data_IF_936847193702
#
_entry.id   IF_936847193702
#
_cell.length_a   1.000
_cell.length_b   1.000
_cell.length_c   1.000
_cell.angle_alpha   90.00
_cell.angle_beta   90.00
_cell.angle_gamma   90.00
#
_symmetry.space_group_name_H-M   'P 1'
#
loop_
_entity.id
_entity.type
_entity.pdbx_description
1 polymer ?
#
# COMPACT_ATOMS: atom_id res chain seq x y z
N UNK A 1 34.47 -4.04 -7.10
CA UNK A 1 33.95 -3.70 -5.97
C UNK A 1 33.48 -4.54 -5.53
N UNK A 2 33.61 -5.01 -3.87
CA UNK A 2 33.78 -5.79 -3.30
C UNK A 2 32.01 -5.97 -2.55
N UNK A 3 31.24 -7.06 -3.08
CA UNK A 3 29.54 -6.68 -2.88
C UNK A 3 30.21 -7.05 -1.20
N UNK A 4 29.64 -6.85 -0.12
CA UNK A 4 28.95 -6.85 1.05
C UNK A 4 28.25 -7.92 1.14
N UNK A 5 28.33 -9.76 1.53
CA UNK A 5 27.56 -10.72 1.96
C UNK A 5 26.90 -10.74 3.24
N UNK A 6 26.20 -10.62 3.16
CA UNK A 6 24.87 -10.54 4.77
C UNK A 6 24.39 -12.13 4.51
N UNK A 7 24.79 -12.87 5.63
CA UNK A 7 24.50 -14.37 5.66
C UNK A 7 22.84 -14.46 6.86
N UNK A 8 22.51 -13.35 7.23
CA UNK A 8 21.00 -13.56 7.96
C UNK A 8 20.02 -13.73 7.23
N UNK A 9 18.88 -14.87 7.33
CA UNK A 9 17.98 -15.23 6.54
C UNK A 9 17.29 -13.95 7.07
N UNK A 10 16.77 -13.13 5.80
CA UNK A 10 15.90 -12.20 6.13
C UNK A 10 14.35 -12.81 5.53
N UNK A 11 13.50 -12.63 6.62
CA UNK A 11 12.25 -13.36 5.97
C UNK A 11 11.45 -12.25 4.81
N UNK A 12 11.36 -12.17 3.37
CA UNK A 12 11.62 -11.12 2.28
C UNK A 12 10.62 -11.89 2.28
N UNK A 13 9.42 -11.43 2.49
CA UNK A 13 7.52 -11.20 1.88
C UNK A 13 7.52 -10.82 0.59
N UNK A 14 8.55 -9.84 -0.14
CA UNK A 14 8.75 -9.52 -1.47
C UNK A 14 10.10 -8.18 -1.58
N UNK A 15 10.32 -8.19 -3.02
CA UNK A 15 11.29 -7.46 -3.07
C UNK A 15 10.77 -6.48 -4.69
N UNK A 16 10.78 -5.34 -4.64
CA UNK A 16 10.57 -4.32 -5.76
C UNK A 16 12.52 -3.49 -6.01
N UNK A 17 12.36 -4.25 -6.48
CA UNK A 17 14.08 -3.53 -7.24
C UNK A 17 13.81 -2.68 -7.75
N UNK A 18 14.69 -1.21 -7.42
CA UNK A 18 14.64 0.50 -7.86
C UNK A 18 14.57 0.01 -9.30
N UNK A 19 13.98 1.32 -9.90
CA UNK A 19 13.98 1.56 -11.47
C UNK A 19 13.07 0.07 -12.72
N UNK A 20 13.78 -0.43 -12.94
CA UNK A 20 13.15 -1.65 -13.84
C UNK A 20 13.27 -3.14 -13.66
N UNK A 21 14.04 -2.78 -12.64
CA UNK A 21 13.81 -4.56 -11.60
C UNK A 21 12.44 -5.17 -11.43
N UNK A 22 11.90 -6.76 -11.90
CA UNK A 22 11.64 -7.17 -11.34
C UNK A 22 10.58 -7.30 -9.80
N UNK A 23 8.96 -7.08 -9.97
CA UNK A 23 8.54 -7.16 -8.42
C UNK A 23 8.80 -8.84 -8.33
N UNK A 24 9.50 -8.96 -7.41
CA UNK A 24 9.57 -10.57 -6.41
C UNK A 24 8.61 -10.57 -5.60
N UNK A 25 7.92 -11.81 -5.56
CA UNK A 25 7.44 -12.34 -4.87
C UNK A 25 7.58 -13.88 -4.65
N UNK A 26 6.73 -13.85 -2.84
CA UNK A 26 6.69 -15.41 -2.65
C UNK A 26 5.50 -16.06 -2.93
N UNK A 27 5.55 -17.29 -3.76
CA UNK A 27 4.39 -17.83 -4.55
C UNK A 27 3.35 -18.21 -3.69
N UNK A 28 3.64 -18.42 -2.42
CA UNK A 28 2.84 -19.18 -1.24
C UNK A 28 2.15 -17.98 -0.63
N UNK A 29 2.86 -17.09 -0.57
CA UNK A 29 2.27 -16.00 0.34
C UNK A 29 1.28 -15.25 -0.91
N UNK A 30 1.18 -15.37 -2.10
CA UNK A 30 0.84 -15.33 -3.18
C UNK A 30 -0.48 -15.66 -2.87
N UNK A 31 -0.82 -17.66 -3.03
CA UNK A 31 -1.88 -18.10 -2.97
C UNK A 31 -2.44 -18.01 -1.91
N UNK A 32 -1.65 -17.75 -0.88
CA UNK A 32 -2.58 -17.61 0.84
C UNK A 32 -3.76 -16.60 0.80
N UNK A 33 -2.93 -14.95 0.25
CA UNK A 33 -3.78 -13.96 0.53
C UNK A 33 -4.89 -14.07 -0.79
N UNK A 34 -4.78 -14.24 -1.98
CA UNK A 34 -5.70 -14.97 -2.68
C UNK A 34 -7.24 -15.41 -1.95
N UNK A 35 -6.53 -15.90 -1.06
CA UNK A 35 -7.95 -16.81 -0.87
C UNK A 35 -8.35 -16.02 0.29
N UNK A 36 -7.97 -15.20 1.15
CA UNK A 36 -8.05 -14.46 2.12
C UNK A 36 -8.07 -13.49 2.24
N UNK A 37 -8.67 -12.45 0.81
CA UNK A 37 -8.23 -11.04 0.78
C UNK A 37 -8.65 -10.45 1.73
N UNK A 38 -10.14 -10.38 3.19
CA UNK A 38 -10.63 -10.07 3.85
C UNK A 38 -9.65 -9.84 5.23
N UNK A 39 -8.33 -10.32 5.12
CA UNK A 39 -6.99 -10.07 5.86
C UNK A 39 -6.61 -8.73 5.92
N UNK A 40 -6.33 -8.08 4.96
CA UNK A 40 -6.17 -6.86 4.38
C UNK A 40 -4.53 -7.07 4.12
N UNK A 41 -3.70 -8.16 3.96
CA UNK A 41 -2.46 -8.75 3.76
C UNK A 41 -2.57 -8.99 2.32
N UNK A 42 -2.40 -8.57 1.32
CA UNK A 42 -2.01 -8.78 -0.13
C UNK A 42 -0.39 -8.87 -0.78
N UNK A 43 0.60 -9.10 -0.80
CA UNK A 43 1.86 -8.81 -1.02
C UNK A 43 1.98 -8.51 -2.14
N UNK A 44 1.10 -9.15 -3.16
CA UNK A 44 1.16 -8.97 -4.53
C UNK A 44 0.93 -7.20 -4.85
N UNK A 45 -0.30 -6.61 -3.97
CA UNK A 45 -0.39 -5.19 -3.96
C UNK A 45 0.09 -3.99 -3.10
N UNK A 46 0.73 -4.68 -2.42
CA UNK A 46 2.09 -4.06 -1.70
C UNK A 46 3.51 -3.80 -2.12
N UNK A 47 3.66 -4.85 -2.93
CA UNK A 47 4.98 -4.81 -3.95
C UNK A 47 4.58 -3.88 -5.44
N UNK A 48 3.43 -3.82 -5.96
CA UNK A 48 2.58 -2.77 -6.84
C UNK A 48 2.96 -1.56 -6.27
N UNK A 49 2.33 -1.10 -5.13
CA UNK A 49 2.01 -0.34 -4.69
C UNK A 49 3.73 0.49 -4.76
N UNK A 50 4.89 0.00 -4.33
CA UNK A 50 6.21 0.36 -4.11
C UNK A 50 6.76 0.58 -5.55
N UNK A 51 6.65 -0.18 -6.76
CA UNK A 51 6.32 0.58 -8.46
C UNK A 51 5.75 1.45 -8.55
N UNK A 52 4.91 1.71 -8.31
CA UNK A 52 3.63 2.83 -8.59
C UNK A 52 4.97 3.59 -7.62
N UNK A 53 4.65 3.92 -6.37
CA UNK A 53 5.71 5.15 -5.84
C UNK A 53 6.55 5.10 -7.22
N UNK A 54 7.76 4.53 -7.17
CA UNK A 54 8.70 4.69 -8.46
C UNK A 54 8.77 5.18 -9.25
N UNK A 55 7.02 5.27 -10.18
CA UNK A 55 7.05 5.97 -11.34
C UNK A 55 7.41 7.19 -11.50
N UNK A 56 7.44 7.99 -10.99
CA UNK A 56 7.96 9.77 -11.14
C UNK A 56 9.35 9.79 -10.38
N UNK A 57 10.49 9.09 -10.19
CA UNK A 57 11.44 8.86 -10.06
C UNK A 57 12.03 8.91 -8.18
N UNK A 58 11.35 8.99 -7.84
CA UNK A 58 10.54 9.55 -6.28
C UNK A 58 10.42 7.80 -5.70
N UNK A 59 11.07 8.10 -4.48
CA UNK A 59 9.87 6.95 -2.96
C UNK A 59 10.11 7.69 -1.98
N UNK A 60 8.92 8.20 -1.98
CA UNK A 60 8.41 9.05 -0.84
C UNK A 60 6.91 8.39 -0.60
N UNK A 61 6.42 7.48 -0.73
CA UNK A 61 4.81 6.91 -1.12
C UNK A 61 3.67 7.93 -1.43
N UNK A 62 4.32 8.84 -2.82
CA UNK A 62 2.90 9.63 -2.85
C UNK A 62 3.46 9.19 -4.77
N UNK A 63 2.27 8.21 -4.94
CA UNK A 63 2.32 7.90 -6.19
C UNK A 63 2.13 9.57 -7.47
N UNK A 64 2.28 9.17 -8.49
CA UNK A 64 2.16 10.03 -9.85
C UNK A 64 0.47 10.73 -9.32
N UNK A 65 0.09 12.10 -9.43
CA UNK A 65 -0.94 12.67 -9.25
C UNK A 65 -1.16 13.21 -10.76
N UNK A 66 -2.58 13.65 -10.69
CA UNK A 66 -2.34 14.62 -12.24
C UNK A 66 -2.73 15.55 -11.87
N UNK A 67 -2.75 16.21 -10.95
CA UNK A 67 -2.87 17.97 -10.52
C UNK A 67 -1.78 18.19 -9.18
N UNK A 68 -1.56 19.79 -8.72
CA UNK A 68 -1.10 20.14 -7.80
C UNK A 68 -2.25 20.41 -6.39
N UNK A 69 -3.03 20.26 -6.50
CA UNK A 69 -4.26 19.94 -5.57
C UNK A 69 -4.39 18.48 -5.23
N UNK A 70 -4.77 17.46 -5.64
CA UNK A 70 -4.77 16.58 -5.55
C UNK A 70 -3.00 15.83 -4.91
N UNK A 71 -1.87 16.32 -5.45
CA UNK A 71 -0.93 16.22 -4.78
C UNK A 71 -1.46 17.21 -2.89
N UNK A 72 -1.22 18.04 -3.25
CA UNK A 72 -1.19 18.99 -1.89
C UNK A 72 -2.35 17.88 -0.90
N UNK A 73 -3.67 17.80 -1.57
CA UNK A 73 -4.19 16.82 -0.59
C UNK A 73 -4.30 15.50 0.01
N UNK A 74 -3.10 14.83 -0.84
CA UNK A 74 -2.63 13.57 -0.69
C UNK A 74 -1.30 13.64 0.65
N UNK A 75 -0.73 14.87 0.16
CA UNK A 75 0.11 14.94 1.48
C UNK A 75 -0.29 15.25 2.95
N UNK A 76 -0.95 16.12 3.01
CA UNK A 76 -1.84 16.27 3.73
C UNK A 76 -2.42 15.15 4.90
N UNK A 77 -3.46 14.11 3.58
CA UNK A 77 -3.83 12.97 4.32
C UNK A 77 -3.26 11.83 4.81
N UNK A 78 -1.80 11.74 4.04
CA UNK A 78 -1.30 10.66 4.24
C UNK A 78 -0.81 10.89 5.69
N UNK A 79 0.33 12.09 5.40
CA UNK A 79 1.16 12.38 6.97
C UNK A 79 0.23 12.22 7.71
N UNK A 80 -0.98 12.78 7.96
CA UNK A 80 -1.70 13.01 9.13
C UNK A 80 -1.85 11.70 9.62
N UNK A 81 -2.51 10.58 8.67
CA UNK A 81 -2.53 8.98 9.02
C UNK A 81 -1.09 8.10 9.51
N UNK A 82 -0.14 8.64 8.98
CA UNK A 82 1.10 7.98 8.93
C UNK A 82 1.53 8.20 10.28
N UNK A 83 1.41 9.89 10.73
CA UNK A 83 1.89 10.32 12.18
C UNK A 83 0.99 9.98 13.29
N UNK A 84 -0.13 9.53 12.96
CA UNK A 84 -1.37 9.03 13.93
C UNK A 84 -1.02 7.37 14.33
N UNK A 85 -0.50 6.68 13.29
CA UNK A 85 0.11 5.35 13.54
C UNK A 85 1.55 5.55 14.17
N UNK A 86 1.96 6.09 13.84
CA UNK A 86 3.77 6.35 14.57
C UNK A 86 3.25 7.02 16.02
N UNK A 87 2.10 7.37 16.71
CA UNK A 87 1.50 7.95 17.69
C UNK A 87 1.48 6.64 18.72
N UNK A 88 1.02 5.36 18.21
CA UNK A 88 0.81 4.06 18.50
C UNK A 88 -1.09 4.75 18.65
N UNK A 89 -1.36 5.16 17.60
CA UNK A 89 -3.25 5.67 17.26
C UNK A 89 -3.37 4.87 15.69
N UNK A 90 -4.39 5.79 15.27
CA UNK A 90 -4.41 5.89 14.02
C UNK A 90 -5.67 5.02 13.49
N UNK A 91 -5.88 4.36 12.03
CA UNK A 91 -6.97 3.44 11.53
C UNK A 91 -6.44 2.19 11.92
N UNK A 92 -7.27 1.60 12.90
CA UNK A 92 -7.03 0.35 12.94
C UNK A 92 -7.10 -1.22 11.65
N UNK A 93 -7.24 -0.63 11.00
CA UNK A 93 -7.21 -1.48 9.69
C UNK A 93 -6.04 -1.81 9.19
N UNK A 94 -5.03 -0.92 9.31
CA UNK A 94 -3.89 -0.33 8.92
C UNK A 94 -2.66 -1.03 9.94
N UNK A 95 -2.03 -1.90 9.63
CA UNK A 95 -1.27 -2.46 10.54
C UNK A 95 -0.24 -1.27 10.78
N UNK A 96 0.61 -1.95 12.30
CA UNK A 96 1.52 -0.73 12.85
C UNK A 96 2.85 -0.87 11.48
N UNK A 97 2.89 -1.69 11.09
CA UNK A 97 4.07 -1.55 9.78
C UNK A 97 4.51 -0.23 8.97
N UNK A 98 3.04 -0.06 8.68
CA UNK A 98 2.34 0.96 7.90
C UNK A 98 3.06 2.35 8.55
N UNK A 99 3.75 2.30 10.00
CA UNK A 99 4.64 3.53 10.30
C UNK A 99 5.59 3.38 10.64
N UNK A 100 6.62 2.50 10.00
CA UNK A 100 7.73 2.41 9.48
C UNK A 100 8.35 3.50 8.64
N UNK A 101 8.01 3.69 7.49
CA UNK A 101 8.23 5.05 6.86
C UNK A 101 6.80 4.78 6.11
N UNK A 102 6.64 6.41 5.02
CA UNK A 102 5.78 6.76 4.06
C UNK A 102 5.99 5.86 2.97
N UNK A 103 6.54 5.01 2.49
CA UNK A 103 6.60 4.01 1.09
C UNK A 103 5.67 2.78 1.67
N UNK A 104 5.91 2.08 2.82
CA UNK A 104 5.99 1.73 3.68
C UNK A 104 3.79 1.96 4.18
N UNK A 105 3.78 2.95 3.90
CA UNK A 105 2.54 3.44 4.78
C UNK A 105 1.50 3.41 2.98
N UNK A 106 2.01 3.68 2.39
CA UNK A 106 1.39 3.87 0.96
C UNK A 106 1.04 2.67 0.67
N UNK A 107 2.41 1.58 0.95
CA UNK A 107 1.94 0.08 0.48
C UNK A 107 0.44 -0.66 1.16
N UNK A 108 0.96 -0.53 2.76
CA UNK A 108 0.10 -0.91 3.55
C UNK A 108 -1.72 -0.38 3.59
N UNK A 109 -1.43 1.10 2.91
CA UNK A 109 -2.95 1.53 2.89
C UNK A 109 -3.47 1.14 1.23
N UNK A 110 -2.30 0.75 0.76
CA UNK A 110 -3.00 0.21 -0.86
C UNK A 110 -3.64 -1.38 -1.16
N UNK A 111 -2.81 -1.98 0.29
CA UNK A 111 -3.65 -3.29 0.71
C UNK A 111 -4.89 -2.96 1.26
N UNK A 112 -5.39 -2.28 2.25
CA UNK A 112 -6.25 -2.10 3.07
C UNK A 112 -7.61 -1.36 1.93
N UNK A 113 -7.31 -0.53 1.08
CA UNK A 113 -8.23 -0.16 0.19
C UNK A 113 -8.76 -1.24 -0.90
N UNK A 114 -8.30 -2.28 -0.83
CA UNK A 114 -8.63 -2.88 -2.24
C UNK A 114 -8.83 -4.33 -1.75
N UNK A 115 -8.43 -4.55 -0.27
CA UNK A 115 -9.31 -5.94 0.55
C UNK A 115 -10.53 -5.58 1.92
N UNK A 116 -10.30 -4.44 1.67
CA UNK A 116 -11.20 -3.60 2.90
C UNK A 116 -11.78 -2.68 2.63
N UNK A 117 -12.13 -2.26 1.46
CA UNK A 117 -12.76 -1.02 0.88
C UNK A 117 -14.00 -0.32 1.92
N UNK A 118 -14.68 -1.29 1.93
CA UNK A 118 -15.83 -0.47 2.84
C UNK A 118 -15.41 -0.47 4.44
N UNK A 119 -14.56 -0.97 5.28
CA UNK A 119 -14.38 -0.41 5.94
C UNK A 119 -13.61 0.51 6.35
N UNK A 120 -12.65 0.86 5.02
CA UNK A 120 -11.71 1.82 4.85
C UNK A 120 -12.45 2.65 4.67
N UNK A 121 -13.65 3.09 4.11
CA UNK A 121 -14.51 4.56 3.59
C UNK A 121 -14.69 4.55 5.17
N UNK A 122 -15.76 3.56 5.76
CA UNK A 122 -16.42 3.96 6.90
C UNK A 122 -15.31 4.79 7.63
N UNK A 123 -14.04 3.96 8.40
CA UNK A 123 -13.24 4.49 9.12
C UNK A 123 -12.27 5.66 8.84
N UNK A 124 -11.34 5.75 7.82
CA UNK A 124 -10.83 6.77 7.32
C UNK A 124 -10.87 7.29 6.04
N UNK A 125 -12.57 7.87 5.79
CA UNK A 125 -13.13 8.23 4.75
C UNK A 125 -12.15 9.14 3.65
N UNK A 126 -11.23 10.47 4.32
CA UNK A 126 -10.25 11.17 3.53
C UNK A 126 -8.90 9.79 3.21
N UNK A 127 -8.58 9.30 3.62
CA UNK A 127 -7.95 8.53 3.25
C UNK A 127 -8.47 7.34 2.09
N UNK A 128 -9.38 6.87 2.35
CA UNK A 128 -10.32 5.90 1.23
C UNK A 128 -10.34 7.24 0.00
N UNK A 129 -10.94 8.80 0.18
CA UNK A 129 -10.98 9.33 -1.12
C UNK A 129 -9.69 9.59 -1.77
N UNK A 130 -8.55 10.29 -0.73
CA UNK A 130 -7.07 10.05 -1.60
C UNK A 130 -6.75 8.86 -2.48
N UNK A 131 -6.92 8.02 -2.48
CA UNK A 131 -6.62 6.46 -2.86
C UNK A 131 -7.63 6.38 -4.15
N UNK A 132 -8.61 6.42 -3.83
CA UNK A 132 -9.97 6.85 -4.90
C UNK A 132 -9.51 7.06 -6.03
N UNK A 133 -9.11 8.25 -5.33
CA UNK A 133 -8.60 9.46 -6.65
C UNK A 133 -7.27 9.24 -7.36
N UNK A 134 -6.47 8.66 -6.65
CA UNK A 134 -4.82 7.95 -6.73
C UNK A 134 -5.21 6.92 -8.11
N UNK A 135 -5.84 5.75 -7.69
CA UNK A 135 -6.38 4.81 -8.47
C UNK A 135 -7.33 4.94 -9.28
N UNK A 136 -8.03 5.94 -9.08
CA UNK A 136 -9.73 6.21 -10.19
C UNK A 136 -10.26 5.11 -9.81
N UNK A 137 -10.20 4.59 -8.93
CA UNK A 137 -11.26 3.19 -8.82
C UNK A 137 -12.22 3.33 -7.33
N UNK A 138 -13.13 3.07 -7.12
CA UNK A 138 -14.27 2.81 -6.32
C UNK A 138 -14.54 1.32 -5.77
N UNK A 139 -13.31 0.84 -5.46
CA UNK A 139 -13.92 -0.97 -4.65
C UNK A 139 -14.61 -1.07 -3.59
N UNK A 140 -15.09 0.31 -2.55
CA UNK A 140 -15.91 0.12 -1.78
C UNK A 140 -17.83 0.02 -2.78
N UNK A 141 -17.53 0.86 -4.02
CA UNK A 141 -19.12 0.52 -4.65
C UNK A 141 -18.85 -0.42 -5.29
N UNK A 142 -18.31 -0.98 -6.58
CA UNK A 142 -18.03 -2.07 -6.58
C UNK A 142 -18.57 -3.60 -5.76
N UNK A 143 -19.84 -3.01 -6.19
CA UNK A 143 -20.32 -5.00 -5.54
C UNK A 143 -19.73 -6.18 -6.62
N UNK A 144 -19.35 -6.46 -6.57
CA UNK A 144 -18.73 -7.70 -6.57
C UNK A 144 -19.85 -9.05 -6.50
N UNK A 145 -20.61 -9.30 -7.33
CA UNK A 145 -21.52 -10.18 -6.73
C UNK A 145 -20.61 -11.89 -7.01
N UNK A 146 -19.98 -12.44 -6.28
CA UNK A 146 -19.79 -14.01 -6.34
C UNK A 146 -20.40 -15.15 -6.65
N UNK A 147 -21.53 -14.75 -7.67
CA UNK A 147 -22.28 -16.08 -8.03
C UNK A 147 -21.56 -16.53 -8.90
N UNK A 148 -21.78 -17.50 -8.98
CA UNK A 148 -20.49 -19.04 -9.81
C UNK A 148 -21.00 -19.12 -11.02
#
# INVERSE_FOLDING_TARGET
MEGVWDDEPVELLGEADHATGPVTLAWDEVCRNARHPRRGLHVVLHEFAHKIDMLDGTVDGTPPLRTAAERDRWIEVCTAHYEAIRAGGGCELLDDYAGEDPGEFFAVATEVFFCLPAELRADAPDLYQVLATAYRQDPASDTYDPTP
#
